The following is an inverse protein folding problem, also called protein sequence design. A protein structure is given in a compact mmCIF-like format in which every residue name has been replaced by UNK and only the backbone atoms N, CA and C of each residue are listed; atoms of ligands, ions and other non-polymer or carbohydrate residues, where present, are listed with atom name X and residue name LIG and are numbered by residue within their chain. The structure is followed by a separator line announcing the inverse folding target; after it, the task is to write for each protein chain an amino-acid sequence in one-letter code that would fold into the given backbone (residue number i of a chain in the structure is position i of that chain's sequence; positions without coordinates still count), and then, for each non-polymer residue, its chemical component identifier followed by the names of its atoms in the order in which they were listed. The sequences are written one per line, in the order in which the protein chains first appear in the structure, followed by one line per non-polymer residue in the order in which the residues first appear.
data_IF_773446936734
#
_entry.id   IF_773446936734
#
_cell.length_a   1.000
_cell.length_b   1.000
_cell.length_c   1.000
_cell.angle_alpha   90.00
_cell.angle_beta   90.00
_cell.angle_gamma   90.00
#
_symmetry.space_group_name_H-M   'P 1'
#
loop_
_entity.id
_entity.type
_entity.pdbx_description
1 polymer ?
#
# COMPACT_ATOMS: atom_id res chain seq x y z
N UNK A 1 -9.26 -0.28 -3.94
CA UNK A 1 -8.67 0.97 -3.09
C UNK A 1 -6.69 1.12 -2.86
N UNK A 2 -6.87 -0.02 -2.28
CA UNK A 2 -5.13 0.13 -1.97
C UNK A 2 -4.31 -0.17 -2.97
N UNK A 3 -4.66 -0.92 -4.06
CA UNK A 3 -3.69 -0.60 -5.34
C UNK A 3 -3.65 0.77 -5.65
N UNK A 4 -4.45 1.47 -5.75
CA UNK A 4 -4.93 2.59 -6.64
C UNK A 4 -3.72 3.67 -5.27
N UNK A 5 -4.15 3.53 -4.36
CA UNK A 5 -2.98 3.86 -3.40
C UNK A 5 -1.30 4.13 -3.66
N UNK A 6 -0.81 2.56 -3.89
CA UNK A 6 0.41 1.99 -3.81
C UNK A 6 0.94 2.86 -5.25
N UNK A 7 -0.47 2.73 -6.42
CA UNK A 7 0.15 3.27 -7.39
C UNK A 7 0.27 4.55 -7.73
N UNK A 8 -0.37 5.26 -6.80
CA UNK A 8 -0.19 7.02 -6.63
C UNK A 8 1.13 7.12 -5.48
N UNK A 9 1.38 6.24 -4.56
CA UNK A 9 2.98 6.62 -4.60
C UNK A 9 4.19 6.15 -5.08
N UNK A 10 3.47 5.53 -6.11
CA UNK A 10 4.75 5.00 -7.26
C UNK A 10 4.99 6.63 -8.53
N UNK A 11 3.88 7.19 -8.64
CA UNK A 11 4.14 8.51 -9.98
C UNK A 11 3.72 9.32 -9.36
N UNK A 12 3.52 9.35 -7.95
CA UNK A 12 3.61 10.64 -6.89
C UNK A 12 4.35 10.42 -5.70
N UNK A 13 5.44 10.51 -5.35
CA UNK A 13 6.58 9.47 -4.32
C UNK A 13 6.27 10.90 -3.20
N UNK A 14 6.18 12.52 -3.35
CA UNK A 14 6.63 13.54 -2.71
C UNK A 14 5.57 13.38 -1.36
N UNK A 15 4.44 12.77 -1.31
CA UNK A 15 3.79 12.58 -0.23
C UNK A 15 3.06 11.68 0.34
N UNK A 16 3.98 10.86 0.31
CA UNK A 16 3.84 9.55 0.30
C UNK A 16 3.39 9.38 2.52
N UNK A 17 4.85 10.10 3.34
CA UNK A 17 5.02 10.45 4.22
C UNK A 17 3.30 11.46 5.07
N UNK A 18 2.96 12.73 4.20
CA UNK A 18 2.02 13.09 4.68
C UNK A 18 0.49 12.38 4.51
N UNK A 19 1.00 11.34 3.83
CA UNK A 19 -0.47 10.21 3.72
C UNK A 19 -0.71 9.53 5.19
N UNK A 20 0.69 9.13 5.40
CA UNK A 20 0.95 7.85 5.93
C UNK A 20 1.27 8.73 8.09
N UNK A 21 1.13 9.85 7.41
CA UNK A 21 0.90 10.49 9.24
C UNK A 21 0.02 10.06 10.36
N UNK A 22 -1.11 9.59 10.31
CA UNK A 22 -2.07 8.89 10.78
C UNK A 22 -2.79 7.53 10.72
N UNK A 23 -1.79 7.15 9.63
CA UNK A 23 -2.06 5.67 9.28
C UNK A 23 -0.46 4.89 8.97
N UNK A 24 -0.95 3.83 10.29
CA UNK A 24 0.30 3.08 10.13
C UNK A 24 0.52 2.10 9.31
N UNK A 25 1.88 2.08 8.58
CA UNK A 25 2.06 1.23 7.43
C UNK A 25 1.37 -0.05 7.86
N UNK A 26 1.59 -0.48 9.40
CA UNK A 26 1.34 -2.04 9.36
C UNK A 26 -0.57 -2.35 8.76
N UNK A 27 -0.94 -1.37 8.41
CA UNK A 27 -2.19 -1.50 7.70
C UNK A 27 -2.28 -1.75 6.73
N UNK A 28 -1.28 -2.24 5.46
CA UNK A 28 -1.14 -2.45 4.59
C UNK A 28 -0.57 -3.86 4.27
N UNK A 29 -0.98 -4.58 3.24
CA UNK A 29 -0.17 -6.08 2.52
C UNK A 29 1.20 -5.98 3.25
N UNK A 30 2.04 -7.07 4.00
CA UNK A 30 3.78 -7.17 4.10
C UNK A 30 3.49 -7.16 2.73
N UNK A 31 4.33 -6.94 1.00
CA UNK A 31 4.25 -6.84 0.33
C UNK A 31 4.19 -5.43 0.66
N UNK A 32 3.33 -4.54 0.42
CA UNK A 32 3.00 -3.05 0.18
C UNK A 32 3.62 -1.83 1.06
N UNK A 33 4.04 -2.73 3.06
CA UNK A 33 4.55 -2.35 3.87
C UNK A 33 6.29 -2.38 3.05
N UNK A 34 6.83 -3.12 2.67
CA UNK A 34 8.02 -3.03 1.87
C UNK A 34 8.52 -2.14 0.91
N UNK A 35 7.15 -2.42 -0.12
CA UNK A 35 7.20 -1.12 -0.94
C UNK A 35 7.27 0.25 -0.67
N UNK A 36 6.60 0.90 -0.05
CA UNK A 36 6.15 1.81 1.15
C UNK A 36 7.86 2.25 1.15
N UNK A 37 8.29 1.55 2.24
CA UNK A 37 9.59 1.52 2.52
C UNK A 37 10.70 2.04 1.86
N UNK A 38 10.46 1.34 0.51
CA UNK A 38 11.48 1.55 -0.24
C UNK A 38 11.14 3.16 -0.70
N UNK A 39 10.18 3.16 -1.18
CA UNK A 39 9.60 4.65 -1.67
C UNK A 39 10.07 6.29 -0.98
N UNK A 40 9.52 5.83 0.35
CA UNK A 40 10.12 6.75 1.24
C UNK A 40 11.45 6.78 1.77
N UNK A 41 12.18 5.89 1.41
CA UNK A 41 13.87 5.66 1.95
C UNK A 41 14.21 5.92 0.13
N UNK A 42 13.35 6.62 -1.02
CA UNK A 42 14.10 6.74 -2.08
C UNK A 42 13.51 8.20 -2.31
N UNK A 43 12.66 8.51 -1.33
CA UNK A 43 12.56 9.91 -1.94
C UNK A 43 13.15 10.94 -0.49
N UNK A 44 13.35 10.21 0.65
CA UNK A 44 14.95 10.94 1.84
C UNK A 44 15.79 11.41 1.29
N UNK A 45 16.07 10.29 0.17
CA UNK A 45 17.18 10.31 -1.05
C UNK A 45 17.09 11.44 -2.35
N UNK A 46 16.13 11.76 -2.17
CA UNK A 46 15.77 12.39 -3.68
C UNK A 46 15.46 11.93 -4.51
N UNK A 47 15.79 10.82 -4.35
CA UNK A 47 15.68 9.51 -5.89
C UNK A 47 14.17 9.42 -6.52
N UNK A 48 14.11 9.56 -7.85
CA UNK A 48 13.04 9.29 -8.26
C UNK A 48 12.73 7.82 -8.38
N UNK A 49 11.64 7.38 -7.78
CA UNK A 49 11.45 5.53 -8.11
C UNK A 49 11.67 5.07 -9.56
N UNK A 50 12.69 4.76 -10.18
CA UNK A 50 12.57 4.35 -11.10
C UNK A 50 12.15 2.58 -11.09
N UNK A 51 11.50 2.07 -12.11
CA UNK A 51 10.92 0.47 -12.08
C UNK A 51 12.05 -0.60 -11.91
N UNK A 52 13.26 0.01 -12.64
CA UNK A 52 14.47 -1.08 -12.71
C UNK A 52 15.02 -0.81 -10.89
N UNK A 53 14.78 0.63 -10.10
CA UNK A 53 16.16 0.98 -9.37
C UNK A 53 14.88 0.48 -7.99
N UNK A 54 13.37 -0.10 -8.27
CA UNK A 54 12.46 -0.78 -7.43
C UNK A 54 12.84 -2.12 -7.43
N UNK A 55 12.83 -2.64 -8.48
CA UNK A 55 13.24 -4.01 -8.86
C UNK A 55 14.36 -4.27 -8.07
N UNK A 56 15.56 -4.06 -8.29
CA UNK A 56 16.93 -4.10 -7.92
C UNK A 56 16.49 -3.91 -6.11
N UNK A 57 15.49 -3.16 -5.18
CA UNK A 57 15.16 -2.56 -4.40
C UNK A 57 14.62 -3.97 -3.94
N UNK A 58 13.25 -4.60 -4.03
CA UNK A 58 12.28 -5.29 -3.88
C UNK A 58 12.60 -6.50 -4.13
N UNK A 59 13.58 -7.11 -5.21
CA UNK A 59 13.95 -7.87 -5.56
C UNK A 59 13.09 -8.82 -6.78
N UNK A 60 13.98 -9.41 -7.89
CA UNK A 60 12.93 -9.74 -9.09
C UNK A 60 11.87 -10.67 -9.04
N UNK A 61 12.33 -11.95 -7.65
CA UNK A 61 10.68 -12.45 -7.37
C UNK A 61 9.52 -11.55 -6.87
N UNK A 62 9.73 -10.07 -6.37
CA UNK A 62 8.58 -9.62 -5.75
C UNK A 62 8.14 -8.54 -6.96
N UNK A 63 9.42 -8.41 -7.84
CA UNK A 63 8.89 -7.37 -8.86
C UNK A 63 7.80 -8.08 -9.88
N UNK A 64 8.23 -9.24 -10.57
CA UNK A 64 7.91 -10.39 -11.06
C UNK A 64 6.12 -10.68 -10.96
N UNK A 65 5.68 -10.66 -9.25
CA UNK A 65 4.52 -10.98 -8.71
C UNK A 65 3.40 -10.41 -9.15
N UNK A 66 2.31 -11.49 -9.21
CA UNK A 66 1.15 -10.79 -9.52
C UNK A 66 0.72 -9.93 -8.73
N UNK A 67 1.23 -9.16 -7.80
CA UNK A 67 0.67 -8.34 -6.42
C UNK A 67 1.04 -6.86 -7.31
N UNK A 68 2.86 -7.10 -7.39
CA UNK A 68 2.93 -5.98 -7.63
C UNK A 68 2.42 -5.75 -9.66
N UNK A 69 2.20 -6.46 -10.32
CA UNK A 69 1.27 -6.42 -11.88
C UNK A 69 0.39 -5.67 -11.68
N UNK A 70 -0.54 -5.92 -10.22
CA UNK A 70 -2.46 -5.27 -10.06
C UNK A 70 -1.41 -3.92 -10.11
N UNK A 71 -0.91 -3.29 -8.53
CA UNK A 71 -0.54 -2.14 -9.01
C UNK A 71 -0.06 -1.15 -9.76
N UNK A 72 0.69 -2.16 -10.55
CA UNK A 72 1.31 -1.05 -12.53
C UNK A 72 -0.04 -1.09 -12.98
N UNK A 73 -1.08 -2.13 -12.91
CA UNK A 73 -1.70 -1.98 -13.97
C UNK A 73 -3.19 -1.18 -13.28
N UNK A 74 -3.37 -0.62 -12.07
CA UNK A 74 -3.70 0.48 -11.16
C UNK A 74 -4.19 1.60 -11.83
N UNK A 75 -4.92 2.28 -11.54
CA UNK A 75 -5.03 3.84 -11.81
C UNK A 75 -4.49 4.58 -10.77
N UNK A 76 -3.59 5.76 -11.12
CA UNK A 76 -2.76 6.63 -10.30
C UNK A 76 -3.72 8.06 -10.16
N UNK A 77 -3.46 8.54 -9.03
CA UNK A 77 -4.55 9.72 -8.35
C UNK A 77 -3.39 10.91 -7.92
N UNK A 78 -2.88 11.95 -8.84
CA UNK A 78 -1.65 12.76 -8.14
C UNK A 78 -2.15 13.48 -6.95
N UNK A 79 -3.39 13.79 -6.63
CA UNK A 79 -4.16 14.22 -5.64
C UNK A 79 -4.31 13.33 -4.49
N UNK A 80 -3.40 12.36 -4.31
CA UNK A 80 -4.18 10.94 -3.57
C UNK A 80 -4.34 11.51 -2.21
N UNK A 81 -4.28 12.44 -1.25
CA UNK A 81 -3.74 13.02 -0.19
C UNK A 81 -5.48 13.73 0.11
N UNK A 82 -6.47 13.63 -0.82
CA UNK A 82 -7.64 13.43 -0.80
C UNK A 82 -8.30 12.30 -0.67
N UNK A 83 -7.83 11.21 -0.49
CA UNK A 83 -7.87 10.24 -0.64
C UNK A 83 -7.57 9.83 0.66
N UNK A 84 -7.68 10.04 1.50
CA UNK A 84 -6.79 9.65 2.76
C UNK A 84 -7.74 9.24 3.66
N UNK A 85 -9.47 10.31 3.71
CA UNK A 85 -10.49 10.03 4.38
C UNK A 85 -11.51 8.29 3.78
N UNK A 86 -10.97 8.08 2.56
CA UNK A 86 -11.73 7.18 1.99
C UNK A 86 -10.86 5.85 2.36
N UNK A 87 -9.70 5.90 2.28
CA UNK A 87 -8.72 4.92 2.58
C UNK A 87 -8.82 4.14 4.01
N UNK A 88 -9.23 5.18 4.70
CA UNK A 88 -9.74 4.63 6.39
C UNK A 88 -10.85 4.58 6.58
N UNK A 89 -11.74 4.82 5.47
CA UNK A 89 -12.97 4.13 5.69
C UNK A 89 -12.97 2.31 5.11
N UNK A 90 -11.74 2.64 4.15
CA UNK A 90 -11.55 1.22 3.72
C UNK A 90 -10.84 0.18 4.45
N UNK A 91 -9.88 0.68 5.48
CA UNK A 91 -9.19 0.25 6.79
C UNK A 91 -9.85 -0.46 7.69
N UNK A 92 -11.05 0.49 8.10
CA UNK A 92 -12.21 0.04 8.55
C UNK A 92 -13.16 -1.22 8.54
N UNK A 93 -13.38 -1.08 7.21
CA UNK A 93 -14.50 -2.06 6.54
C UNK A 93 -13.36 -3.49 6.47
N UNK A 94 -12.43 -3.37 6.17
CA UNK A 94 -11.71 -4.56 6.17
C UNK A 94 -11.14 -5.52 7.48
N UNK A 95 -11.05 -4.44 8.63
CA UNK A 95 -11.44 -4.68 10.22
C UNK A 95 -12.29 -5.19 10.57
N UNK A 96 -13.39 -4.96 10.47
CA UNK A 96 -15.05 -5.17 10.66
C UNK A 96 -14.75 -6.44 10.37
N UNK A 97 -14.78 -6.29 8.82
CA UNK A 97 -14.97 -7.86 7.87
C UNK A 97 -14.16 -9.30 8.41
N UNK A 98 -13.06 -9.04 9.02
CA UNK A 98 -12.08 -9.83 9.44
C UNK A 98 -12.21 -10.26 11.01
N UNK A 99 -12.92 -9.15 11.91
CA UNK A 99 -13.48 -9.60 12.98
C UNK A 99 -14.91 -10.40 12.97
N UNK A 100 -15.89 -10.18 12.40
CA UNK A 100 -16.80 -10.54 12.12
C UNK A 100 -16.33 -11.78 11.38
N UNK A 101 -15.41 -12.51 10.75
CA UNK A 101 -15.35 -13.57 10.47
C UNK A 101 -14.56 -14.64 11.27
N UNK A 102 -13.88 -13.82 12.37
CA UNK A 102 -13.31 -14.90 13.74
C UNK A 102 -14.27 -14.93 14.72
N UNK A 103 -15.32 -13.89 14.63
CA UNK A 103 -16.34 -14.65 15.46
C UNK A 103 -17.17 -15.36 14.92
N UNK A 104 -17.71 -15.57 13.15
CA UNK A 104 -18.11 -17.15 12.66
C UNK A 104 -17.46 -17.81 13.14
N UNK A 105 -16.73 -18.08 12.57
CA UNK A 105 -15.72 -19.27 12.84
C UNK A 105 -15.48 -19.49 14.79
N UNK A 106 -15.32 -18.43 15.70
CA UNK A 106 -15.43 -19.23 16.75
C UNK A 106 -16.67 -19.83 17.80
N UNK A 107 -18.02 -19.38 16.73
CA UNK A 107 -19.09 -19.57 17.12
C UNK A 107 -19.34 -21.13 16.54
N UNK A 108 -18.79 -21.15 15.68
CA UNK A 108 -18.76 -22.75 14.90
C UNK A 108 -17.98 -24.21 15.35
N UNK A 109 -17.31 -23.43 16.42
CA UNK A 109 -16.42 -24.68 17.02
C UNK A 109 -16.91 -24.90 18.54
N UNK A 110 -17.99 -24.13 18.67
CA UNK A 110 -18.87 -24.79 20.08
C UNK A 110 -20.26 -25.84 19.04
#
# INVERSE_FOLDING_TARGET
MENLIMKSFLDYPQHIEDFLEDISVKSFTPFNQKLIKVLVGMNHRNQTPRLETIKLRIGEKEFESEEFKRILAADSYPDYLNLKSDFKTYLCFQMQEHLANKLKEATRKR
#
